data_IF_463824332806
#
_entry.id   IF_463824332806
#
_cell.length_a   1.000
_cell.length_b   1.000
_cell.length_c   1.000
_cell.angle_alpha   90.00
_cell.angle_beta   90.00
_cell.angle_gamma   90.00
#
_symmetry.space_group_name_H-M   'P 1'
#
loop_
_entity.id
_entity.type
_entity.pdbx_description
1 polymer ?
#
# COMPACT_ATOMS: atom_id res chain seq x y z
N UNK A 1 29.14 -80.06 -42.43
CA UNK A 1 29.53 -79.20 -41.66
C UNK A 1 29.26 -77.64 -41.63
N UNK A 2 28.17 -77.25 -40.74
CA UNK A 2 27.91 -76.15 -40.38
C UNK A 2 28.23 -75.74 -39.13
N UNK A 3 28.97 -75.05 -38.79
CA UNK A 3 29.61 -74.85 -37.23
C UNK A 3 29.46 -72.84 -37.43
N UNK A 4 28.85 -72.28 -36.51
CA UNK A 4 29.16 -71.21 -35.40
C UNK A 4 28.69 -69.61 -36.11
N UNK A 5 27.82 -68.69 -35.50
CA UNK A 5 28.30 -68.23 -34.57
C UNK A 5 27.20 -67.92 -33.44
N UNK A 6 26.95 -67.81 -32.78
CA UNK A 6 25.96 -66.45 -32.05
C UNK A 6 26.39 -65.53 -31.29
N UNK A 7 26.39 -64.44 -31.95
CA UNK A 7 27.33 -62.93 -31.28
C UNK A 7 25.71 -62.08 -30.17
N UNK A 8 26.25 -61.94 -29.20
CA UNK A 8 25.39 -61.51 -27.70
C UNK A 8 25.83 -59.86 -28.51
N UNK A 9 24.37 -59.02 -28.23
CA UNK A 9 24.15 -57.52 -27.92
C UNK A 9 24.47 -56.96 -26.64
N UNK A 10 25.81 -56.98 -26.33
CA UNK A 10 25.80 -55.98 -25.24
C UNK A 10 25.44 -54.57 -25.16
N UNK A 11 24.26 -53.92 -24.63
CA UNK A 11 23.58 -52.67 -24.17
C UNK A 11 24.20 -52.56 -23.01
N UNK A 12 25.67 -51.32 -23.32
CA UNK A 12 25.99 -50.33 -22.41
C UNK A 12 24.88 -49.51 -22.32
N UNK A 13 24.73 -49.44 -20.83
CA UNK A 13 24.23 -48.46 -20.15
C UNK A 13 25.61 -47.23 -19.57
N UNK A 14 25.10 -46.01 -20.59
CA UNK A 14 25.77 -44.74 -20.07
C UNK A 14 24.73 -44.38 -18.69
N UNK A 15 25.47 -44.74 -17.88
CA UNK A 15 24.74 -44.29 -16.30
C UNK A 15 25.50 -42.64 -16.54
N UNK A 16 24.72 -41.85 -16.82
CA UNK A 16 24.65 -40.27 -16.64
C UNK A 16 24.96 -39.96 -14.73
N UNK A 17 25.76 -39.55 -14.54
CA UNK A 17 26.40 -38.86 -13.20
C UNK A 17 25.08 -37.43 -13.32
N UNK A 18 24.39 -37.89 -13.06
CA UNK A 18 23.05 -36.71 -12.82
C UNK A 18 23.48 -36.08 -11.36
N UNK A 19 24.25 -35.04 -11.21
CA UNK A 19 24.43 -34.35 -9.98
C UNK A 19 23.57 -34.66 -8.99
N UNK A 20 23.42 -35.16 -7.76
CA UNK A 20 22.92 -34.72 -6.78
C UNK A 20 22.56 -33.32 -6.71
N UNK A 21 21.20 -32.87 -7.15
CA UNK A 21 20.61 -31.97 -6.21
C UNK A 21 20.25 -31.75 -4.98
N UNK A 22 20.91 -31.05 -4.09
CA UNK A 22 21.27 -31.00 -2.60
C UNK A 22 19.43 -30.76 -2.78
N UNK A 23 19.41 -31.73 -1.63
CA UNK A 23 17.74 -31.33 -1.03
C UNK A 23 18.05 -30.31 -0.22
N UNK A 24 17.86 -28.81 -0.73
CA UNK A 24 17.34 -27.99 0.09
C UNK A 24 16.23 -28.13 0.41
N UNK A 25 16.18 -28.39 2.22
CA UNK A 25 14.89 -28.62 2.70
C UNK A 25 14.81 -27.10 2.92
N UNK A 26 13.89 -27.02 2.26
CA UNK A 26 12.84 -25.33 2.49
C UNK A 26 12.45 -25.88 3.40
N UNK A 27 13.22 -25.05 4.92
CA UNK A 27 12.10 -24.83 5.92
C UNK A 27 10.83 -23.88 5.61
N UNK A 28 9.67 -24.45 5.73
CA UNK A 28 8.61 -23.80 4.87
C UNK A 28 8.52 -22.43 5.73
N UNK A 29 9.15 -21.32 5.59
CA UNK A 29 8.88 -20.00 6.87
C UNK A 29 7.53 -19.84 6.29
N UNK A 30 6.28 -19.92 7.13
CA UNK A 30 5.35 -19.17 7.07
C UNK A 30 5.12 -17.96 7.41
N UNK A 31 5.74 -17.26 6.46
CA UNK A 31 5.87 -16.01 6.88
C UNK A 31 5.23 -15.26 5.17
N UNK A 32 3.70 -14.32 5.69
CA UNK A 32 3.20 -14.06 4.24
C UNK A 32 4.42 -13.17 3.20
N UNK A 33 4.08 -14.27 1.89
CA UNK A 33 4.93 -13.73 1.00
C UNK A 33 3.80 -13.41 0.23
N UNK A 34 3.48 -11.66 0.84
CA UNK A 34 2.47 -10.72 -0.09
C UNK A 34 3.27 -10.34 -1.35
N UNK A 35 2.89 -9.70 -2.17
CA UNK A 35 3.55 -9.03 -3.16
C UNK A 35 4.04 -7.52 -3.04
N UNK A 36 4.83 -6.70 -3.46
CA UNK A 36 5.08 -5.37 -2.88
C UNK A 36 4.96 -5.24 -4.80
N UNK A 37 4.20 -4.18 -5.52
CA UNK A 37 4.21 -3.71 -6.62
C UNK A 37 4.66 -3.17 -6.69
N UNK A 38 5.57 -3.11 -8.46
CA UNK A 38 6.87 -2.39 -8.98
C UNK A 38 6.53 -0.95 -9.45
N UNK A 39 6.99 0.32 -8.92
CA UNK A 39 7.00 1.19 -9.87
C UNK A 39 7.87 1.87 -10.62
N UNK A 40 7.53 2.11 -11.71
CA UNK A 40 8.86 2.92 -13.07
C UNK A 40 8.78 4.31 -12.83
N UNK A 41 9.60 5.62 -13.72
CA UNK A 41 9.64 6.62 -13.48
C UNK A 41 8.71 6.83 -15.01
N UNK A 42 8.33 6.03 -16.07
CA UNK A 42 7.89 6.55 -17.25
C UNK A 42 6.58 7.04 -16.83
N UNK A 43 6.34 8.10 -18.36
CA UNK A 43 5.36 8.93 -18.14
C UNK A 43 4.29 8.25 -18.65
N UNK A 44 3.05 8.92 -18.08
CA UNK A 44 1.94 8.46 -17.88
C UNK A 44 0.80 9.41 -17.89
N UNK A 45 -0.03 9.10 -18.77
CA UNK A 45 -1.33 10.07 -18.76
C UNK A 45 -2.42 8.93 -18.35
N UNK A 46 -3.91 10.28 -18.05
CA UNK A 46 -5.25 9.88 -17.85
C UNK A 46 -5.91 10.64 -18.95
N UNK A 47 -6.77 9.94 -19.86
CA UNK A 47 -7.66 10.50 -20.45
C UNK A 47 -9.12 10.42 -19.97
N UNK A 48 -9.34 11.90 -19.71
CA UNK A 48 -10.65 11.83 -19.04
C UNK A 48 -12.14 11.14 -19.79
N UNK A 49 -12.29 11.47 -21.49
CA UNK A 49 -13.04 11.04 -21.87
C UNK A 49 -12.80 9.56 -22.17
N UNK A 50 -12.27 9.34 -22.50
CA UNK A 50 -11.82 7.33 -22.69
C UNK A 50 -12.47 7.06 -21.28
N UNK A 51 -13.65 6.26 -21.93
CA UNK A 51 -14.42 5.29 -21.34
C UNK A 51 -15.42 6.30 -20.08
N UNK A 52 -16.07 7.15 -20.86
CA UNK A 52 -16.13 8.09 -19.97
C UNK A 52 -17.83 7.71 -19.31
N UNK A 53 -18.68 6.66 -21.02
CA UNK A 53 -19.58 6.50 -20.62
C UNK A 53 -19.70 4.89 -19.54
N UNK A 54 -18.71 4.35 -18.91
CA UNK A 54 -18.56 3.78 -17.96
C UNK A 54 -18.42 3.96 -16.68
N UNK A 55 -18.10 5.29 -16.69
CA UNK A 55 -18.18 6.17 -14.88
C UNK A 55 -19.60 6.03 -14.50
N UNK A 56 -19.13 5.73 -13.05
CA UNK A 56 -20.39 6.03 -12.12
C UNK A 56 -20.51 7.30 -11.92
N UNK A 57 -21.57 8.50 -12.03
CA UNK A 57 -21.67 9.91 -11.80
C UNK A 57 -22.22 10.27 -10.41
N UNK A 58 -21.54 11.66 -9.59
CA UNK A 58 -22.24 11.36 -8.31
C UNK A 58 -22.46 13.10 -8.46
N UNK A 59 -23.79 13.78 -7.99
CA UNK A 59 -22.99 15.32 -7.42
C UNK A 59 -22.19 15.36 -6.90
N UNK A 60 -20.80 16.40 -6.81
CA UNK A 60 -20.18 16.65 -6.44
C UNK A 60 -20.58 17.90 -5.41
N UNK A 61 -19.91 17.88 -3.99
CA UNK A 61 -20.51 19.01 -3.23
C UNK A 61 -19.22 19.22 -2.58
N UNK A 62 -18.26 20.37 -2.77
CA UNK A 62 -17.13 20.42 -2.41
C UNK A 62 -16.94 22.03 -1.80
N UNK A 63 -16.47 21.90 -0.63
CA UNK A 63 -16.06 23.31 0.11
C UNK A 63 -14.80 23.39 0.22
N UNK A 64 -14.11 24.62 0.28
CA UNK A 64 -12.81 25.03 1.09
C UNK A 64 -12.81 26.10 1.65
N UNK A 65 -11.47 26.58 1.97
CA UNK A 65 -11.60 28.11 2.51
C UNK A 65 -11.41 29.24 1.27
N UNK A 66 -11.62 28.78 0.15
CA UNK A 66 -12.23 29.84 -0.88
C UNK A 66 -13.82 29.52 -1.20
N UNK A 67 -14.86 28.48 -0.70
CA UNK A 67 -15.90 28.54 -0.97
C UNK A 67 -16.78 27.26 -1.03
N UNK A 68 -18.02 27.11 -1.40
CA UNK A 68 -18.66 26.11 -1.61
C UNK A 68 -18.36 25.86 -3.46
N UNK A 69 -18.55 24.70 -3.51
CA UNK A 69 -18.18 24.19 -5.34
C UNK A 69 -19.19 23.24 -5.47
N UNK A 70 -20.01 23.75 -6.14
CA UNK A 70 -20.87 22.03 -7.12
C UNK A 70 -20.04 21.65 -8.07
N UNK A 71 -20.74 20.49 -8.25
CA UNK A 71 -20.00 20.17 -9.60
C UNK A 71 -20.48 18.75 -9.90
N UNK A 72 -19.95 18.00 -10.70
CA UNK A 72 -19.77 16.47 -10.88
C UNK A 72 -18.88 15.01 -10.53
N UNK A 73 -18.83 14.30 -9.41
CA UNK A 73 -17.84 13.22 -9.72
C UNK A 73 -18.03 12.22 -10.50
N UNK A 74 -17.18 11.64 -11.22
CA UNK A 74 -16.98 10.52 -11.76
C UNK A 74 -16.28 9.34 -11.43
N UNK A 75 -16.53 8.39 -11.27
CA UNK A 75 -16.03 7.30 -10.47
C UNK A 75 -16.03 6.06 -11.30
N UNK A 76 -14.62 5.05 -11.59
CA UNK A 76 -14.75 3.95 -12.09
C UNK A 76 -14.22 2.76 -11.48
N UNK A 77 -14.77 1.92 -11.38
CA UNK A 77 -13.80 0.36 -10.54
C UNK A 77 -14.19 -0.56 -11.59
N UNK A 78 -12.67 -0.85 -11.52
CA UNK A 78 -12.23 -2.15 -12.36
C UNK A 78 -12.16 -3.14 -11.87
N UNK A 79 -12.59 -4.43 -12.41
CA UNK A 79 -11.84 -5.73 -11.39
C UNK A 79 -11.39 -6.48 -12.06
N UNK A 80 -10.16 -6.87 -11.86
CA UNK A 80 -9.31 -8.36 -12.36
C UNK A 80 -9.22 -9.71 -11.61
N UNK A 81 -8.77 -10.73 -11.73
CA UNK A 81 -8.44 -11.90 -11.50
C UNK A 81 -7.53 -11.45 -9.93
N UNK A 82 -6.54 -10.56 -10.16
CA UNK A 82 -5.56 -10.25 -9.01
C UNK A 82 -5.19 -8.94 -8.73
N UNK A 83 -6.35 -7.88 -9.22
CA UNK A 83 -6.19 -6.20 -9.00
C UNK A 83 -7.55 -5.65 -8.88
N UNK A 84 -7.65 -4.81 -8.48
CA UNK A 84 -8.92 -3.97 -8.40
C UNK A 84 -8.41 -2.62 -9.15
N UNK A 85 -9.03 -1.49 -9.89
CA UNK A 85 -8.27 -0.45 -10.58
C UNK A 85 -9.64 0.26 -10.34
N UNK A 86 -9.59 1.76 -9.25
CA UNK A 86 -10.22 2.72 -9.35
C UNK A 86 -9.66 3.92 -9.98
N UNK A 87 -10.42 4.66 -11.00
CA UNK A 87 -10.06 5.86 -11.68
C UNK A 87 -11.03 6.76 -11.23
N UNK A 88 -10.85 8.17 -11.02
CA UNK A 88 -11.60 8.95 -9.90
C UNK A 88 -11.49 10.48 -10.64
N UNK A 89 -12.32 11.05 -11.30
CA UNK A 89 -11.87 12.93 -11.14
C UNK A 89 -13.34 13.57 -10.86
N UNK A 90 -13.34 14.80 -10.69
CA UNK A 90 -14.04 15.77 -10.14
C UNK A 90 -14.06 16.90 -11.49
N UNK A 91 -15.37 17.41 -11.99
CA UNK A 91 -15.91 18.42 -12.82
C UNK A 91 -16.28 19.13 -12.22
N UNK A 92 -15.63 20.79 -11.63
CA UNK A 92 -16.64 21.81 -11.21
C UNK A 92 -17.58 22.41 -12.05
N UNK A 93 -18.77 23.05 -11.75
CA UNK A 93 -19.33 23.73 -12.83
C UNK A 93 -18.91 24.60 -13.65
N UNK A 94 -18.06 25.38 -13.87
CA UNK A 94 -16.79 26.05 -14.06
C UNK A 94 -15.90 25.42 -15.19
N UNK A 95 -16.69 24.07 -15.26
CA UNK A 95 -15.69 22.84 -16.00
C UNK A 95 -14.29 22.93 -15.86
N UNK A 96 -13.54 23.19 -14.38
CA UNK A 96 -12.50 22.47 -14.36
C UNK A 96 -12.48 21.41 -13.48
N UNK A 97 -11.29 20.56 -14.22
CA UNK A 97 -11.26 18.93 -13.38
C UNK A 97 -10.07 19.70 -12.50
N UNK A 98 -10.83 18.85 -11.38
CA UNK A 98 -10.11 18.59 -10.26
C UNK A 98 -10.24 16.86 -9.53
N UNK A 99 -9.05 16.96 -8.69
CA UNK A 99 -8.68 15.53 -7.71
C UNK A 99 -8.77 14.05 -8.90
N UNK A 100 -7.62 14.51 -9.86
CA UNK A 100 -7.68 13.24 -11.06
C UNK A 100 -6.94 12.06 -10.40
N UNK A 101 -7.36 11.09 -9.95
CA UNK A 101 -6.23 10.00 -9.49
C UNK A 101 -6.81 8.38 -9.70
N UNK A 102 -5.51 7.65 -9.65
CA UNK A 102 -5.90 6.16 -9.97
C UNK A 102 -5.11 5.43 -9.04
N UNK A 103 -5.78 4.54 -8.50
CA UNK A 103 -5.25 3.37 -7.52
C UNK A 103 -4.99 2.26 -7.96
N UNK A 104 -4.49 1.42 -8.02
CA UNK A 104 -3.62 0.08 -8.43
C UNK A 104 -3.98 -0.87 -7.36
N UNK A 105 -5.03 -1.46 -6.35
CA UNK A 105 -4.68 -2.42 -5.38
C UNK A 105 -4.97 -4.34 -6.51
N UNK A 106 -3.63 -4.68 -5.35
CA UNK A 106 -3.76 -6.07 -5.78
C UNK A 106 -3.76 -6.83 -4.40
N UNK A 107 -4.53 -7.84 -4.66
CA UNK A 107 -5.25 -8.60 -3.45
C UNK A 107 -4.57 -9.28 -2.71
N UNK A 108 -3.05 -9.94 -2.98
CA UNK A 108 -2.01 -10.32 -1.99
C UNK A 108 -0.99 -9.24 -1.68
N UNK A 109 -1.59 -8.27 -1.45
CA UNK A 109 -0.71 -6.46 -1.32
C UNK A 109 -0.82 -5.77 -0.32
N UNK A 110 -0.12 -5.56 0.64
CA UNK A 110 -0.22 -4.39 1.76
C UNK A 110 -0.38 -2.91 1.02
N UNK A 111 0.83 -2.89 -0.21
CA UNK A 111 0.57 -1.43 -0.92
C UNK A 111 -0.18 -1.59 -2.24
N UNK A 112 -0.88 -0.22 -2.60
CA UNK A 112 -1.12 -0.15 -3.77
C UNK A 112 -0.26 1.00 -4.55
N UNK A 113 -0.69 0.86 -6.12
CA UNK A 113 0.27 2.13 -6.54
C UNK A 113 -0.96 3.09 -6.80
N UNK A 114 -0.66 4.33 -6.56
CA UNK A 114 -1.28 5.36 -6.21
C UNK A 114 -0.52 6.15 -7.27
N UNK A 115 -1.47 7.20 -8.33
CA UNK A 115 -0.86 7.77 -9.31
C UNK A 115 -1.85 9.26 -9.17
N UNK A 116 -1.90 10.60 -9.12
CA UNK A 116 -1.89 11.53 -9.39
C UNK A 116 -1.55 12.27 -10.74
N UNK A 117 -3.05 12.97 -10.72
CA UNK A 117 -2.60 13.91 -12.05
C UNK A 117 -2.89 14.91 -12.44
N UNK A 118 -2.38 16.11 -13.44
CA UNK A 118 -2.86 17.20 -13.48
C UNK A 118 -4.05 17.25 -14.37
N UNK A 119 -4.97 18.54 -14.34
CA UNK A 119 -6.21 18.70 -15.22
C UNK A 119 -6.15 18.18 -16.63
N UNK A 120 -4.77 18.84 -17.02
CA UNK A 120 -4.53 18.32 -18.52
C UNK A 120 -4.03 16.97 -18.65
N UNK A 121 -4.51 15.86 -17.94
CA UNK A 121 -4.50 14.30 -17.55
C UNK A 121 -2.90 13.93 -17.66
N UNK A 122 -2.09 14.80 -17.80
CA UNK A 122 -0.52 14.43 -17.87
C UNK A 122 -0.39 13.99 -15.92
N UNK A 123 0.49 12.69 -16.13
CA UNK A 123 1.20 12.09 -14.26
C UNK A 123 1.48 13.51 -13.59
N UNK A 124 1.26 13.72 -12.26
CA UNK A 124 1.39 14.61 -11.58
C UNK A 124 2.82 13.91 -10.40
N UNK A 125 2.09 12.80 -9.84
CA UNK A 125 3.15 12.02 -8.89
C UNK A 125 2.50 10.48 -9.18
N UNK A 126 3.80 9.55 -8.57
CA UNK A 126 2.96 8.08 -8.18
C UNK A 126 4.17 7.73 -7.97
N UNK A 127 3.63 6.50 -6.69
CA UNK A 127 4.60 5.32 -5.57
C UNK A 127 3.59 4.46 -5.22
N UNK A 128 3.89 4.24 -4.16
CA UNK A 128 3.59 3.04 -3.38
C UNK A 128 2.86 3.77 -2.17
N UNK A 129 1.79 3.63 -1.78
CA UNK A 129 1.02 3.51 -0.94
C UNK A 129 0.45 3.00 -0.33
N UNK A 130 0.27 2.29 1.44
CA UNK A 130 -0.50 1.36 2.26
C UNK A 130 -1.69 1.50 1.99
N UNK A 131 -2.36 0.34 1.92
CA UNK A 131 -3.71 -0.14 1.78
C UNK A 131 -4.38 0.67 2.93
N UNK A 132 -4.16 0.75 3.95
CA UNK A 132 -4.70 1.62 4.42
C UNK A 132 -3.97 2.21 6.14
N UNK A 133 -3.61 3.20 5.91
CA UNK A 133 -3.08 4.48 6.76
C UNK A 133 -2.44 5.21 5.73
N UNK A 134 -1.08 5.43 6.64
CA UNK A 134 -0.54 7.10 6.11
C UNK A 134 1.06 6.34 5.96
N UNK A 135 1.52 5.68 4.71
CA UNK A 135 3.00 5.39 4.47
C UNK A 135 2.78 4.78 2.89
N UNK A 136 4.21 6.06 2.68
CA UNK A 136 4.50 6.02 1.27
C UNK A 136 5.89 5.33 1.49
N UNK A 137 5.93 3.68 0.85
CA UNK A 137 7.11 3.26 0.27
C UNK A 137 7.67 3.12 -0.53
N UNK A 138 9.29 3.23 -0.75
CA UNK A 138 9.69 3.10 -1.97
C UNK A 138 10.30 4.46 -2.18
N UNK A 139 10.28 4.53 -3.77
CA UNK A 139 10.68 5.66 -4.00
C UNK A 139 9.41 6.09 -5.07
N UNK A 140 9.41 7.82 -4.91
CA UNK A 140 7.61 8.25 -5.20
C UNK A 140 8.76 9.06 -6.66
N UNK A 141 7.87 9.08 -7.66
CA UNK A 141 8.31 10.20 -8.71
C UNK A 141 7.64 11.08 -9.07
N UNK A 142 8.02 12.53 -9.11
CA UNK A 142 7.25 13.67 -9.68
C UNK A 142 7.34 14.44 -10.78
N UNK A 143 6.67 14.58 -11.60
CA UNK A 143 6.46 15.29 -13.02
C UNK A 143 5.83 16.33 -12.34
N UNK A 144 6.39 17.76 -13.67
CA UNK A 144 6.17 18.68 -13.97
C UNK A 144 4.49 18.85 -14.98
N UNK A 145 4.03 19.56 -15.14
CA UNK A 145 2.45 19.49 -16.11
C UNK A 145 2.70 19.55 -17.55
N UNK A 146 3.96 19.57 -17.86
CA UNK A 146 4.78 19.04 -19.08
C UNK A 146 5.10 17.79 -19.30
N UNK A 147 5.36 16.89 -18.49
CA UNK A 147 5.24 15.46 -18.33
C UNK A 147 6.82 15.09 -18.26
N UNK A 148 7.67 16.13 -18.20
CA UNK A 148 9.14 15.87 -17.48
C UNK A 148 9.59 15.40 -15.94
N UNK A 149 10.08 14.45 -15.83
CA UNK A 149 10.05 14.10 -14.08
C UNK A 149 11.56 15.06 -13.66
N UNK A 150 11.01 15.48 -12.28
CA UNK A 150 11.41 16.95 -12.22
C UNK A 150 11.96 16.44 -10.58
N UNK A 151 11.42 15.54 -9.78
CA UNK A 151 11.88 15.28 -8.50
C UNK A 151 11.62 13.49 -8.35
N UNK A 152 12.40 12.68 -7.80
CA UNK A 152 12.83 11.46 -7.06
C UNK A 152 12.68 11.34 -5.74
N UNK A 153 11.86 11.40 -4.74
CA UNK A 153 12.53 10.94 -3.42
C UNK A 153 11.72 9.63 -3.12
N UNK A 154 12.56 9.07 -1.93
CA UNK A 154 12.85 7.65 -1.82
C UNK A 154 12.48 7.64 0.05
N UNK A 155 11.32 7.13 0.19
CA UNK A 155 10.80 7.00 1.67
C UNK A 155 10.66 6.58 2.54
N UNK A 156 11.80 5.53 1.84
CA UNK A 156 12.18 4.71 3.14
C UNK A 156 13.27 4.25 3.74
N UNK A 157 13.93 5.45 3.20
CA UNK A 157 15.36 6.20 3.45
C UNK A 157 14.85 7.37 4.89
N UNK A 158 13.89 7.73 5.25
CA UNK A 158 13.26 9.12 5.75
C UNK A 158 13.27 8.39 7.38
N UNK A 159 13.41 6.80 7.60
CA UNK A 159 13.03 6.17 9.00
C UNK A 159 13.99 5.51 8.95
N UNK A 160 14.83 5.74 10.46
CA UNK A 160 15.78 4.40 10.43
C UNK A 160 15.33 3.35 10.95
N UNK A 161 13.66 3.25 11.55
CA UNK A 161 13.07 1.66 11.77
C UNK A 161 12.17 0.96 10.54
N UNK A 162 12.81 0.57 9.48
CA UNK A 162 12.27 0.17 8.59
C UNK A 162 11.08 -0.65 8.42
N UNK A 163 10.49 -0.96 7.04
CA UNK A 163 8.64 -1.62 6.87
C UNK A 163 8.99 -3.29 7.03
N UNK A 164 10.22 -3.57 6.60
CA UNK A 164 10.34 -5.03 6.77
C UNK A 164 10.63 -5.84 8.54
N UNK A 165 11.39 -4.22 9.27
CA UNK A 165 10.97 -4.54 10.76
C UNK A 165 9.32 -4.15 11.59
N UNK A 166 8.76 -3.56 10.85
CA UNK A 166 7.77 -3.04 11.36
C UNK A 166 6.72 -4.53 10.94
N UNK A 167 6.79 -5.23 10.00
CA UNK A 167 6.40 -6.49 9.67
C UNK A 167 6.52 -7.34 9.96
N UNK A 168 7.84 -7.30 10.65
CA UNK A 168 8.12 -8.74 11.79
C UNK A 168 7.48 -8.21 13.20
N UNK A 169 7.49 -7.27 13.47
CA UNK A 169 6.86 -6.66 14.84
C UNK A 169 5.36 -7.04 14.86
N UNK A 170 4.30 -6.96 13.17
CA UNK A 170 3.22 -7.60 13.50
C UNK A 170 3.30 -9.21 13.10
N UNK A 171 4.01 -9.33 12.34
CA UNK A 171 4.27 -11.10 12.87
C UNK A 171 4.32 -11.51 14.47
N UNK A 172 5.09 -10.86 15.22
CA UNK A 172 5.68 -11.50 16.21
C UNK A 172 4.01 -11.06 17.36
N UNK A 173 3.49 -9.84 17.22
CA UNK A 173 2.48 -9.52 17.94
C UNK A 173 0.95 -10.15 16.92
N UNK A 174 1.41 -11.31 15.88
CA UNK A 174 0.18 -11.69 15.91
C UNK A 174 -1.11 -11.19 15.09
N UNK A 175 -0.59 -9.69 14.93
CA UNK A 175 -1.22 -8.37 14.40
C UNK A 175 -1.81 -8.86 12.41
N UNK A 176 -2.94 -9.30 11.96
CA UNK A 176 -3.35 -9.17 10.76
C UNK A 176 -2.87 -8.45 9.80
N UNK A 177 -1.76 -8.66 8.76
CA UNK A 177 -1.87 -7.77 7.89
C UNK A 177 -2.76 -7.54 6.75
N UNK A 178 -3.11 -6.01 6.34
CA UNK A 178 -3.85 -5.71 5.88
C UNK A 178 -3.53 -5.77 4.49
N UNK A 179 -4.14 -6.65 3.42
CA UNK A 179 -3.96 -6.61 2.36
C UNK A 179 -5.51 -6.30 1.20
N UNK A 180 -4.75 -6.15 0.03
CA UNK A 180 -5.60 -5.81 -1.18
C UNK A 180 -6.85 -4.41 -0.56
N UNK A 181 -7.87 -4.69 -1.78
CA UNK A 181 -9.36 -3.25 -1.41
C UNK A 181 -10.53 -3.63 -0.79
N UNK A 182 -9.86 -4.25 0.83
CA UNK A 182 -10.67 -4.86 1.57
C UNK A 182 -11.61 -3.66 2.29
N UNK A 183 -12.41 -4.38 3.37
CA UNK A 183 -12.40 -3.69 4.27
C UNK A 183 -11.67 -4.08 6.00
N UNK A 184 -11.02 -2.93 5.89
CA UNK A 184 -10.11 -3.00 6.95
C UNK A 184 -10.46 -2.79 8.65
N UNK A 185 -11.39 -2.34 8.14
CA UNK A 185 -12.35 -1.32 9.83
C UNK A 185 -11.41 -0.41 10.36
N UNK A 186 -11.18 -0.17 11.33
CA UNK A 186 -10.05 0.99 11.68
C UNK A 186 -8.45 0.07 11.74
N UNK A 187 -8.53 -1.02 11.59
CA UNK A 187 -7.06 -1.54 11.31
C UNK A 187 -5.99 0.00 10.41
N UNK A 188 -5.39 -0.13 11.08
CA UNK A 188 -4.59 0.83 10.04
C UNK A 188 -2.78 1.01 10.77
N UNK A 189 -1.94 1.26 9.42
CA UNK A 189 -0.41 1.53 9.65
C UNK A 189 -0.33 2.50 9.52
N UNK A 190 0.52 3.51 9.90
CA UNK A 190 0.80 4.77 10.01
C UNK A 190 2.25 5.36 9.87
N UNK A 191 2.84 6.19 9.01
CA UNK A 191 4.10 7.00 9.62
C UNK A 191 3.99 8.50 9.45
N UNK A 192 3.86 8.96 10.60
CA UNK A 192 4.11 10.54 10.86
C UNK A 192 6.05 10.89 10.78
N UNK A 193 6.13 12.21 10.10
CA UNK A 193 7.29 12.88 10.20
C UNK A 193 7.19 13.73 9.96
N UNK A 194 8.20 14.77 10.74
CA UNK A 194 8.66 16.11 10.73
C UNK A 194 8.29 16.56 8.82
N UNK A 195 8.49 15.48 8.02
CA UNK A 195 9.19 16.07 6.87
C UNK A 195 7.83 14.56 6.25
N UNK A 196 6.95 15.32 5.68
CA UNK A 196 5.99 14.12 4.81
C UNK A 196 6.15 14.41 3.29
N UNK A 197 6.14 13.43 2.86
CA UNK A 197 5.62 13.32 1.31
C UNK A 197 4.94 12.33 1.26
N UNK A 198 4.26 12.29 -0.10
CA UNK A 198 4.38 13.12 -1.05
C UNK A 198 3.69 14.47 -0.99
N UNK A 199 4.29 15.83 -1.56
CA UNK A 199 3.22 16.92 -1.49
C UNK A 199 1.98 16.82 -1.89
N UNK A 200 1.64 16.38 -2.81
CA UNK A 200 0.00 15.76 -2.95
C UNK A 200 -1.03 15.38 -1.81
N UNK A 201 0.24 15.05 -0.20
CA UNK A 201 -0.53 14.91 0.64
C UNK A 201 -0.50 15.64 1.66
N UNK A 202 0.42 16.99 1.54
CA UNK A 202 1.17 17.75 2.66
C UNK A 202 0.09 18.34 3.28
N UNK A 203 -0.96 18.77 2.11
CA UNK A 203 -2.12 20.07 2.51
C UNK A 203 -3.48 19.71 3.41
N UNK A 204 -2.96 17.95 3.83
CA UNK A 204 -3.91 18.14 4.72
C UNK A 204 -3.71 16.95 6.03
N UNK A 205 -2.10 17.25 6.21
CA UNK A 205 -1.50 16.65 7.22
C UNK A 205 -1.95 17.61 8.47
N UNK A 206 -2.38 17.55 9.21
CA UNK A 206 -2.50 18.59 10.58
C UNK A 206 -1.60 17.85 11.36
N UNK A 207 -1.26 16.81 11.20
CA UNK A 207 -0.27 16.68 12.64
C UNK A 207 1.36 16.83 12.47
N UNK A 208 1.89 17.90 13.43
CA UNK A 208 3.18 18.16 13.24
C UNK A 208 3.33 17.30 14.51
N UNK A 209 4.41 16.43 14.10
CA UNK A 209 5.29 15.65 14.98
C UNK A 209 7.12 16.23 15.05
N UNK A 210 7.49 16.13 16.17
CA UNK A 210 9.01 16.71 16.14
C UNK A 210 9.57 15.38 16.19
N UNK A 211 9.37 14.28 15.93
CA UNK A 211 10.70 13.00 15.30
C UNK A 211 9.11 12.23 14.45
N UNK A 212 10.04 11.25 13.52
CA UNK A 212 10.12 10.25 13.28
C UNK A 212 9.14 9.38 14.25
N UNK A 213 7.60 8.90 13.48
CA UNK A 213 7.16 7.30 14.38
C UNK A 213 6.68 6.83 13.63
N UNK A 214 5.99 5.56 13.46
CA UNK A 214 5.34 4.89 13.43
C UNK A 214 3.93 4.26 14.19
N UNK A 215 2.97 4.13 13.48
CA UNK A 215 1.61 3.94 14.76
C UNK A 215 0.44 2.57 14.09
N UNK A 216 0.96 1.87 14.68
CA UNK A 216 -0.25 1.10 14.39
C UNK A 216 -1.27 0.16 14.98
N UNK A 217 -2.56 0.61 14.34
CA UNK A 217 -3.76 0.66 14.94
C UNK A 217 -4.33 -1.22 14.52
N UNK A 218 -5.10 -1.82 15.81
CA UNK A 218 -5.67 -3.02 15.17
C UNK A 218 -6.83 -3.11 15.73
N UNK A 219 -7.49 -3.70 15.68
CA UNK A 219 -9.57 -4.86 16.68
C UNK A 219 -8.62 -5.57 17.41
N UNK A 220 -9.01 -6.18 18.95
CA UNK A 220 -8.68 -6.65 19.67
C UNK A 220 -10.08 -7.58 19.63
N UNK A 221 -9.73 -9.13 20.59
CA UNK A 221 -10.91 -10.05 20.32
C UNK A 221 -12.40 -9.34 21.04
N UNK A 222 -12.28 -8.42 22.04
CA UNK A 222 -13.53 -7.57 22.91
C UNK A 222 -14.18 -7.06 21.94
N UNK A 223 -15.37 -6.90 22.44
CA UNK A 223 -16.53 -6.21 21.67
C UNK A 223 -15.79 -4.69 21.90
N UNK A 224 -15.77 -4.33 19.95
CA UNK A 224 -15.30 -2.57 20.10
C UNK A 224 -14.12 -2.20 20.66
N UNK A 225 -13.33 -3.20 21.08
CA UNK A 225 -12.15 -3.32 21.42
C UNK A 225 -10.69 -2.91 20.52
N UNK A 226 -10.24 -1.96 20.57
CA UNK A 226 -8.95 -1.35 19.76
C UNK A 226 -7.64 -1.35 20.68
N UNK A 227 -6.63 -1.36 19.88
CA UNK A 227 -5.18 -1.16 20.46
C UNK A 227 -4.55 -0.40 19.36
N UNK A 228 -3.78 0.69 19.98
CA UNK A 228 -3.21 1.46 19.48
C UNK A 228 -1.29 1.14 19.96
N UNK A 229 0.01 0.92 18.98
CA UNK A 229 0.65 0.71 19.92
C UNK A 229 1.85 1.85 19.01
N UNK A 230 2.75 3.08 19.70
CA UNK A 230 3.36 4.04 18.73
C UNK A 230 4.90 3.76 18.98
N UNK A 231 5.52 3.41 18.27
CA UNK A 231 6.76 3.01 18.34
C UNK A 231 7.68 4.82 17.73
N UNK A 232 8.75 4.50 18.15
CA UNK A 232 9.79 5.52 17.39
C UNK A 232 10.00 5.38 16.21
N UNK A 233 10.02 5.97 15.49
CA UNK A 233 10.32 6.08 13.55
C UNK A 233 11.71 5.70 13.40
N UNK A 234 12.85 6.07 14.41
CA UNK A 234 14.02 5.43 13.73
C UNK A 234 15.11 4.51 15.02
N UNK A 235 13.90 4.03 15.71
CA UNK A 235 14.58 3.07 16.76
C UNK A 235 13.72 1.78 17.01
N UNK A 236 11.86 1.98 16.51
CA UNK A 236 11.43 1.19 16.63
C UNK A 236 11.02 0.35 18.48
N UNK A 237 11.46 1.71 18.86
CA UNK A 237 11.23 1.24 20.59
C UNK A 237 9.56 1.74 20.34
N UNK A 238 8.88 0.73 21.65
CA UNK A 238 7.51 1.47 21.79
C UNK A 238 7.91 2.24 22.60
N UNK A 239 7.01 3.50 22.32
CA UNK A 239 6.80 4.63 22.96
C UNK A 239 5.28 4.75 23.68
N UNK A 240 4.36 3.92 23.28
CA UNK A 240 2.87 4.17 24.49
C UNK A 240 2.36 2.74 23.14
N UNK A 241 1.51 2.41 24.29
CA UNK A 241 0.42 1.25 24.01
C UNK A 241 -0.59 1.68 24.49
N UNK A 242 -2.08 2.14 23.79
CA UNK A 242 -3.36 2.45 24.17
C UNK A 242 -4.24 1.35 23.74
N UNK A 243 -4.91 0.83 24.78
CA UNK A 243 -6.44 -0.23 24.63
C UNK A 243 -7.56 1.14 24.82
N UNK A 244 -8.32 0.90 23.68
CA UNK A 244 -9.49 1.48 24.16
C UNK A 244 -10.49 0.73 23.18
N UNK A 245 -12.25 1.58 23.56
CA UNK A 245 -13.65 1.01 23.02
C UNK A 245 -13.56 2.28 21.90
N UNK A 246 -14.91 1.31 21.00
CA UNK A 246 -15.18 2.81 20.43
C UNK A 246 -16.74 2.55 20.56
N UNK A 247 -17.35 3.67 20.95
CA UNK A 247 -19.10 3.15 20.96
C UNK A 247 -19.76 3.24 20.28
N UNK A 248 -20.70 2.70 19.85
CA UNK A 248 -21.77 2.27 18.59
C UNK A 248 -23.13 2.90 19.01
N UNK A 249 -23.65 3.87 18.90
CA UNK A 249 -25.17 4.60 18.93
C UNK A 249 -25.68 5.07 20.77
N UNK A 250 -24.38 6.00 21.01
CA UNK A 250 -24.13 6.32 22.55
C UNK A 250 -23.98 5.52 23.45
N UNK A 251 -23.48 3.91 23.20
CA UNK A 251 -23.15 2.87 24.31
C UNK A 251 -21.83 3.54 25.52
N UNK A 252 -21.91 3.93 26.74
CA UNK A 252 -21.05 3.67 27.78
C UNK A 252 -19.74 2.58 27.49
N UNK A 253 -19.06 3.34 26.67
CA UNK A 253 -17.50 2.34 26.92
C UNK A 253 -16.64 2.61 28.00
N UNK A 254 -15.76 1.87 28.37
CA UNK A 254 -14.98 1.90 29.67
C UNK A 254 -13.61 2.92 29.09
N UNK A 255 -13.23 3.33 29.38
CA UNK A 255 -12.26 4.64 29.64
C UNK A 255 -11.15 4.13 28.99
N UNK A 256 -10.11 4.47 27.94
CA UNK A 256 -9.24 4.17 27.43
C UNK A 256 -7.45 3.57 28.51
N UNK A 257 -6.95 2.75 28.74
CA UNK A 257 -5.91 2.30 29.19
C UNK A 257 -4.97 2.44 28.06
N UNK A 258 -3.79 3.30 29.16
CA UNK A 258 -2.59 4.11 28.40
C UNK A 258 -1.35 3.02 28.98
N UNK A 259 -0.33 2.79 28.25
CA UNK A 259 0.83 2.47 28.64
C UNK A 259 1.89 3.39 27.87
N UNK A 260 2.19 4.15 28.97
CA UNK A 260 3.34 5.58 28.48
C UNK A 260 5.10 5.11 28.34
N UNK A 261 5.74 4.69 27.85
CA UNK A 261 6.92 4.37 27.72
C UNK A 261 8.18 5.22 27.31
N UNK A 262 7.56 6.78 26.83
CA UNK A 262 8.36 7.60 26.63
C UNK A 262 9.69 8.51 27.25
N UNK A 263 9.70 8.12 28.77
CA UNK A 263 10.71 8.13 29.74
C UNK A 263 11.73 7.63 30.14
#
# INVERSE_FOLDING_TARGET
MKTMLIIFLSFITFSCKGQELKKVTLIQKKGYMYYIPNVNPSFETFNFQKDKEKYTKTDLIYSNNSGDYSGTSYNLELKTDNQTIIKYYGLLESGKIINPYEFIYYDNSPFMIQKTFYPNGNIKEKGLKIVKGNIYKGTWFYFDEKGKLINTINNDKLFGFSWEQIEKFIEENKIEMLLGNGNHGHNSINRWSPFLYPQSSETNSTQKVDRNLWSITYKGEGWNQYFEVVLDGDTGKILKRTKYWVSEEGEDVPEPIIEDFSK
#
